data_IF_399611564169
#
_entry.id   IF_399611564169
#
_cell.length_a   1.000
_cell.length_b   1.000
_cell.length_c   1.000
_cell.angle_alpha   90.00
_cell.angle_beta   90.00
_cell.angle_gamma   90.00
#
_symmetry.space_group_name_H-M   'P 1'
#
loop_
_entity.id
_entity.type
_entity.pdbx_description
1 polymer ?
#
# COMPACT_ATOMS: atom_id res chain seq x y z
N UNK A 1 -14.58 -27.67 10.52
CA UNK A 1 -14.85 -26.39 10.76
C UNK A 1 -14.10 -25.88 11.87
N UNK A 2 -13.98 -25.74 13.16
CA UNK A 2 -12.57 -25.03 14.18
C UNK A 2 -11.45 -24.96 13.34
N UNK A 3 -11.12 -26.14 13.28
CA UNK A 3 -9.35 -26.38 12.53
C UNK A 3 -9.55 -25.16 11.52
N UNK A 4 -10.29 -25.20 10.45
CA UNK A 4 -9.88 -23.88 9.57
C UNK A 4 -10.12 -22.79 10.17
N UNK A 5 -10.79 -22.24 11.04
CA UNK A 5 -11.01 -20.85 11.32
C UNK A 5 -10.08 -20.51 12.59
N UNK A 6 -9.03 -21.72 13.60
CA UNK A 6 -7.69 -21.62 13.89
C UNK A 6 -6.30 -21.14 12.98
N UNK A 7 -6.39 -21.64 11.99
CA UNK A 7 -5.66 -21.35 10.42
C UNK A 7 -5.89 -20.29 9.97
N UNK A 8 -7.15 -19.88 9.71
CA UNK A 8 -7.58 -18.51 9.55
C UNK A 8 -7.06 -17.41 10.39
N UNK A 9 -7.10 -17.71 11.59
CA UNK A 9 -6.46 -16.37 12.64
C UNK A 9 -5.30 -16.59 12.43
N UNK A 10 -4.43 -17.49 12.39
CA UNK A 10 -3.15 -17.76 12.73
C UNK A 10 -2.89 -16.53 11.50
N UNK A 11 -2.98 -17.29 10.39
CA UNK A 11 -2.93 -16.09 9.29
C UNK A 11 -2.87 -15.14 9.05
N UNK A 12 -4.07 -14.57 9.44
CA UNK A 12 -4.27 -12.89 9.50
C UNK A 12 -3.64 -12.19 10.72
N UNK A 13 -3.00 -13.11 11.48
CA UNK A 13 -2.41 -12.56 12.86
C UNK A 13 -1.18 -12.06 12.17
N UNK A 14 0.16 -12.76 11.20
CA UNK A 14 1.01 -12.51 11.21
C UNK A 14 0.87 -11.59 9.53
N UNK A 15 -0.31 -11.58 8.92
CA UNK A 15 -0.41 -11.34 7.36
C UNK A 15 -0.47 -9.52 7.60
N UNK A 16 -1.24 -9.30 8.78
CA UNK A 16 -2.11 -7.51 9.26
C UNK A 16 -0.60 -6.89 9.22
N UNK A 17 0.15 -7.34 10.43
CA UNK A 17 1.63 -7.01 10.82
C UNK A 17 2.09 -7.04 9.37
N UNK A 18 2.89 -7.83 8.97
CA UNK A 18 3.19 -8.17 7.93
C UNK A 18 2.91 -6.74 6.39
N UNK A 19 1.50 -6.60 6.39
CA UNK A 19 1.47 -5.82 5.12
C UNK A 19 1.81 -4.59 5.56
N UNK A 20 1.89 -4.16 6.98
CA UNK A 20 2.03 -2.36 7.43
C UNK A 20 3.40 -2.57 7.51
N UNK A 21 4.17 -3.48 7.63
CA UNK A 21 5.68 -3.24 7.30
C UNK A 21 5.95 -3.12 5.94
N UNK A 22 5.43 -3.96 5.08
CA UNK A 22 5.21 -3.74 3.60
C UNK A 22 5.33 -2.20 2.93
N UNK A 23 4.45 -1.68 3.83
CA UNK A 23 3.47 -0.19 3.08
C UNK A 23 4.62 0.67 4.08
N UNK A 24 5.52 0.47 5.10
CA UNK A 24 6.41 0.71 5.33
C UNK A 24 7.83 1.24 4.97
N UNK A 25 7.85 -0.29 4.56
CA UNK A 25 9.28 -0.47 3.30
C UNK A 25 9.08 0.09 1.78
N UNK A 26 8.23 -0.21 1.24
CA UNK A 26 7.67 0.80 0.12
C UNK A 26 8.02 2.64 0.02
N UNK A 27 7.44 2.99 1.37
CA UNK A 27 7.65 4.00 1.59
C UNK A 27 9.12 4.55 1.37
N UNK A 28 9.86 4.05 2.55
CA UNK A 28 11.13 4.24 2.61
C UNK A 28 12.00 3.52 0.83
N UNK A 29 11.55 2.84 0.12
CA UNK A 29 11.80 2.53 -1.03
C UNK A 29 12.16 3.75 -1.84
N UNK A 30 10.71 3.87 -2.15
CA UNK A 30 10.30 5.34 -3.25
C UNK A 30 11.28 6.20 -2.79
N UNK A 31 11.27 6.83 -1.40
CA UNK A 31 12.74 7.88 -1.01
C UNK A 31 13.66 7.30 -1.69
N UNK A 32 14.51 6.12 -1.32
CA UNK A 32 15.49 5.85 -1.58
C UNK A 32 16.07 5.30 -2.79
N UNK A 33 15.36 4.91 -3.76
CA UNK A 33 15.64 4.54 -5.17
C UNK A 33 14.01 5.20 -5.94
N UNK A 34 14.10 6.64 -5.99
CA UNK A 34 12.98 7.18 -6.73
C UNK A 34 12.89 6.76 -8.39
N UNK A 35 11.81 5.92 -8.87
CA UNK A 35 11.56 6.32 -10.23
C UNK A 35 11.86 7.34 -10.97
N UNK A 36 12.63 7.46 -12.10
CA UNK A 36 12.94 8.84 -12.91
C UNK A 36 11.26 8.98 -13.57
N UNK A 37 10.55 7.99 -14.21
CA UNK A 37 9.37 8.41 -14.99
C UNK A 37 8.35 9.28 -13.94
N UNK A 38 8.57 8.90 -12.71
CA UNK A 38 7.84 9.02 -11.61
C UNK A 38 7.76 10.81 -11.09
N UNK A 39 9.36 10.84 -11.48
CA UNK A 39 9.91 12.11 -11.03
C UNK A 39 9.26 13.18 -11.77
N UNK A 40 9.29 13.49 -13.23
CA UNK A 40 9.04 14.22 -14.05
C UNK A 40 7.32 14.24 -13.85
N UNK A 41 6.32 13.47 -13.32
CA UNK A 41 5.28 13.51 -13.13
C UNK A 41 4.98 14.23 -11.68
N UNK A 42 5.83 13.71 -10.82
CA UNK A 42 5.22 14.44 -9.51
C UNK A 42 5.88 16.13 -9.05
N UNK A 43 6.94 15.83 -10.43
CA UNK A 43 7.40 17.80 -10.19
C UNK A 43 6.25 18.86 -10.40
N UNK A 44 4.89 18.36 -10.99
CA UNK A 44 4.01 18.71 -11.33
C UNK A 44 3.33 19.41 -9.83
N UNK A 45 3.65 18.77 -8.56
CA UNK A 45 3.08 18.86 -7.56
C UNK A 45 4.20 19.45 -6.76
N UNK A 46 4.45 20.61 -6.64
CA UNK A 46 5.56 21.54 -6.24
C UNK A 46 5.21 21.45 -4.58
N UNK A 47 6.14 21.38 -3.36
CA UNK A 47 5.76 21.12 -2.30
C UNK A 47 5.24 20.17 -1.27
N UNK A 48 5.02 19.28 -2.31
CA UNK A 48 4.45 17.66 -1.87
C UNK A 48 5.59 16.78 -1.64
N UNK A 49 5.32 15.81 -0.61
CA UNK A 49 5.97 14.68 -0.37
C UNK A 49 5.55 13.98 -1.07
N UNK A 50 6.18 13.18 -1.82
CA UNK A 50 5.11 11.85 -2.31
C UNK A 50 5.89 10.52 -1.51
N UNK A 51 5.06 10.16 -0.68
CA UNK A 51 5.10 9.02 0.02
C UNK A 51 4.40 7.40 -0.98
N UNK A 52 5.44 6.44 -1.52
CA UNK A 52 5.01 5.59 -2.34
C UNK A 52 4.60 4.69 -1.59
N UNK A 53 3.46 4.35 -1.75
CA UNK A 53 2.48 2.99 -0.89
C UNK A 53 2.03 1.68 -2.13
N UNK A 54 2.83 1.53 -2.75
CA UNK A 54 2.38 0.30 -4.03
C UNK A 54 3.12 0.53 -5.21
N UNK A 55 3.56 -0.57 -5.84
CA UNK A 55 4.16 -0.74 -6.85
C UNK A 55 3.17 -1.95 -7.66
N UNK A 56 3.21 -2.43 -8.71
CA UNK A 56 2.48 -3.31 -9.62
C UNK A 56 3.56 -3.43 -10.92
N UNK A 57 4.08 -4.54 -11.40
CA UNK A 57 4.55 -4.79 -13.11
C UNK A 57 3.66 -5.68 -13.41
N UNK A 58 3.09 -5.61 -14.83
CA UNK A 58 2.49 -6.58 -16.11
C UNK A 58 3.11 -6.83 -16.92
N UNK A 59 3.41 -7.77 -17.41
CA UNK A 59 3.91 -7.69 -18.03
C UNK A 59 2.68 -8.54 -19.38
N UNK A 60 2.98 -8.41 -20.42
CA UNK A 60 1.62 -8.70 -21.46
C UNK A 60 2.14 -9.05 -22.73
N UNK A 61 1.72 -10.03 -23.24
CA UNK A 61 2.39 -10.79 -24.40
C UNK A 61 1.29 -10.08 -25.93
N UNK A 62 1.44 -9.33 -26.50
CA UNK A 62 0.61 -8.45 -27.28
C UNK A 62 0.71 -9.62 -28.68
N UNK A 63 -0.61 -10.20 -29.55
CA UNK A 63 0.03 -11.00 -30.79
C UNK A 63 0.63 -9.55 -31.76
N UNK A 64 1.60 -10.52 -32.48
CA UNK A 64 2.05 -9.42 -33.83
C UNK A 64 2.66 -8.11 -32.81
N UNK A 65 3.21 -7.59 -31.81
CA UNK A 65 3.64 -6.82 -31.33
C UNK A 65 4.54 -6.57 -30.16
N UNK A 66 5.01 -7.83 -29.63
CA UNK A 66 6.10 -8.76 -28.64
C UNK A 66 5.40 -8.77 -27.32
N UNK A 67 5.84 -8.49 -26.48
CA UNK A 67 6.23 -8.34 -25.12
C UNK A 67 6.32 -6.48 -24.22
N UNK A 68 4.85 -6.25 -23.76
CA UNK A 68 4.38 -5.13 -23.60
C UNK A 68 4.60 -5.16 -22.02
N UNK A 69 5.77 -4.39 -21.13
CA UNK A 69 6.05 -4.07 -20.18
C UNK A 69 5.26 -2.69 -19.27
N UNK A 70 4.00 -2.82 -18.56
CA UNK A 70 3.47 -1.26 -18.35
C UNK A 70 3.76 -1.92 -16.44
N UNK A 71 4.24 -0.69 -16.17
CA UNK A 71 5.12 -0.76 -14.73
C UNK A 71 4.27 0.70 -14.17
N UNK A 72 3.32 0.18 -13.25
CA UNK A 72 2.71 1.29 -11.98
C UNK A 72 3.19 1.00 -10.79
N UNK A 73 3.69 2.53 -10.25
CA UNK A 73 3.73 3.01 -8.77
C UNK A 73 2.90 4.29 -8.57
N UNK A 74 2.21 3.40 -6.93
CA UNK A 74 0.96 4.31 -6.88
C UNK A 74 1.85 5.29 -5.43
N UNK A 75 1.45 6.67 -5.24
CA UNK A 75 1.68 7.36 -4.36
C UNK A 75 0.81 8.12 -3.34
N UNK A 76 1.11 8.50 -1.99
CA UNK A 76 0.24 9.73 -1.74
C UNK A 76 0.89 11.18 -1.44
N UNK A 77 0.12 11.84 -1.83
CA UNK A 77 0.96 13.39 -1.82
C UNK A 77 0.52 14.28 -0.68
N UNK A 78 1.48 14.26 0.23
CA UNK A 78 1.48 14.77 1.76
C UNK A 78 1.77 16.20 1.69
N UNK A 79 1.38 17.42 1.86
CA UNK A 79 0.60 17.69 2.89
C UNK A 79 -0.98 17.43 2.20
N UNK A 80 -0.81 17.45 0.71
CA UNK A 80 -2.51 17.41 0.10
C UNK A 80 -3.29 16.89 0.38
N UNK A 81 -3.09 16.09 0.23
CA UNK A 81 -4.02 14.75 0.94
C UNK A 81 -4.32 14.71 1.89
N UNK A 82 -3.94 15.81 3.04
CA UNK A 82 -4.95 16.05 3.96
C UNK A 82 -6.34 17.20 3.91
N UNK A 83 -5.89 17.87 2.57
CA UNK A 83 -6.85 18.67 1.83
C UNK A 83 -7.58 18.28 0.65
N UNK A 84 -7.27 17.25 -0.06
CA UNK A 84 -7.88 16.79 -1.08
C UNK A 84 -7.14 15.06 -1.39
N UNK A 85 -7.69 14.33 -0.60
CA UNK A 85 -7.49 12.79 -0.30
C UNK A 85 -7.13 12.22 -1.76
N UNK A 86 -6.03 11.76 -1.81
CA UNK A 86 -5.79 11.23 -3.71
C UNK A 86 -5.01 10.27 -3.86
N UNK A 87 -5.28 8.81 -4.23
CA UNK A 87 -3.97 8.32 -4.37
C UNK A 87 -3.64 8.28 -6.34
N UNK A 88 -2.33 8.76 -5.86
CA UNK A 88 -2.17 9.30 -7.48
C UNK A 88 -1.28 8.16 -8.02
N UNK A 89 -1.12 7.31 -9.04
CA UNK A 89 -0.89 6.15 -10.08
C UNK A 89 -0.09 6.62 -10.72
N UNK A 90 1.16 6.50 -10.91
CA UNK A 90 2.22 6.70 -11.84
C UNK A 90 2.11 5.56 -13.29
N UNK A 91 1.39 5.73 -14.19
CA UNK A 91 1.88 4.18 -15.11
C UNK A 91 3.35 4.25 -16.32
N UNK A 92 3.86 3.77 -16.18
CA UNK A 92 4.49 3.67 -17.50
C UNK A 92 4.60 2.26 -18.54
N UNK A 93 4.00 2.05 -19.93
CA UNK A 93 3.92 1.44 -20.76
C UNK A 93 5.16 1.17 -21.53
N UNK A 94 6.35 0.17 -21.29
CA UNK A 94 7.55 0.11 -21.98
C UNK A 94 7.97 0.96 -21.98
N UNK A 95 8.98 2.04 -22.95
CA UNK A 95 9.99 2.97 -22.91
C UNK A 95 8.71 4.08 -23.09
N UNK A 96 7.44 4.45 -23.08
CA UNK A 96 6.67 5.66 -23.66
C UNK A 96 7.02 6.72 -22.01
N UNK A 97 6.11 7.60 -22.21
CA UNK A 97 6.23 8.72 -21.37
C UNK A 97 5.25 8.72 -20.41
N UNK A 98 5.81 8.26 -19.02
CA UNK A 98 4.67 7.69 -18.02
C UNK A 98 2.89 8.91 -18.08
N UNK A 99 1.91 8.38 -17.34
CA UNK A 99 0.49 8.51 -17.46
C UNK A 99 0.40 9.24 -16.45
N UNK A 100 -0.48 9.80 -15.80
CA UNK A 100 -0.81 9.64 -14.23
C UNK A 100 -2.17 9.88 -14.19
N UNK A 101 -2.69 9.40 -13.05
CA UNK A 101 -4.28 9.22 -13.13
C UNK A 101 -4.27 9.16 -11.58
N UNK A 102 -5.15 10.18 -10.90
CA UNK A 102 -6.05 9.82 -9.41
C UNK A 102 -7.03 9.55 -8.83
N UNK A 103 -7.05 8.87 -8.15
CA UNK A 103 -8.40 8.15 -7.53
C UNK A 103 -8.43 8.52 -5.96
N UNK A 104 -9.72 9.26 -5.66
CA UNK A 104 -10.14 9.45 -4.42
C UNK A 104 -10.58 8.47 -3.73
N UNK A 105 -11.37 7.53 -4.06
CA UNK A 105 -11.73 6.22 -3.87
C UNK A 105 -10.75 5.29 -3.52
N UNK A 106 -9.47 5.32 -4.18
CA UNK A 106 -8.34 4.11 -4.06
C UNK A 106 -7.62 4.69 -2.78
N UNK A 107 -7.56 6.08 -2.33
CA UNK A 107 -7.18 6.58 -1.47
C UNK A 107 -7.87 6.03 0.09
N UNK A 108 -9.18 6.06 -0.03
CA UNK A 108 -9.92 5.84 1.26
C UNK A 108 -9.84 4.29 1.31
N UNK A 109 -9.71 3.35 0.00
CA UNK A 109 -9.61 2.51 -0.14
C UNK A 109 -8.04 1.88 0.89
N UNK A 110 -7.64 2.49 0.69
CA UNK A 110 -5.89 2.15 0.93
C UNK A 110 -6.19 2.89 2.58
N UNK A 111 -6.80 3.60 2.96
CA UNK A 111 -6.64 4.06 4.16
C UNK A 111 -7.34 3.22 5.43
N UNK A 112 -8.52 2.88 4.88
CA UNK A 112 -9.63 1.65 5.68
C UNK A 112 -8.58 -0.04 5.50
N UNK A 113 -8.07 0.27 4.59
CA UNK A 113 -7.39 -1.21 4.78
C UNK A 113 -6.15 -1.03 5.57
N UNK A 114 -5.22 0.11 5.58
CA UNK A 114 -4.31 -0.07 6.87
C UNK A 114 -5.33 0.45 7.89
N UNK A 115 -6.05 0.62 8.42
CA UNK A 115 -6.71 0.97 9.62
C UNK A 115 -7.24 -0.94 10.14
N UNK A 116 -8.24 -0.99 9.27
CA UNK A 116 -8.38 -2.81 9.59
C UNK A 116 -7.22 -3.81 10.01
N UNK A 117 -6.05 -2.98 9.21
CA UNK A 117 -4.83 -3.92 9.48
C UNK A 117 -4.09 -3.68 10.76
N UNK A 118 -4.17 -2.39 10.97
CA UNK A 118 -3.66 -1.48 12.40
C UNK A 118 -4.72 -2.25 13.58
N UNK A 119 -5.69 -2.06 13.65
CA UNK A 119 -6.69 -2.77 14.10
C UNK A 119 -6.81 -4.43 14.83
N UNK A 120 -6.37 -5.20 13.54
CA UNK A 120 -6.43 -6.05 13.41
C UNK A 120 -5.17 -6.79 14.09
N UNK A 121 -3.54 -5.93 13.76
CA UNK A 121 -2.83 -6.51 14.26
C UNK A 121 -2.53 -6.32 15.92
N UNK A 122 -3.25 -4.96 16.70
CA UNK A 122 -3.80 -4.57 17.69
C UNK A 122 -4.37 -5.83 18.77
N UNK A 123 -5.02 -6.21 17.96
CA UNK A 123 -5.86 -7.04 18.61
C UNK A 123 -5.45 -8.78 18.73
N UNK A 124 -4.69 -9.09 18.19
CA UNK A 124 -4.28 -10.48 17.82
C UNK A 124 -3.25 -9.97 18.44
N UNK A 125 -2.12 -9.00 18.63
CA UNK A 125 -0.94 -9.26 19.57
C UNK A 125 -1.28 -8.37 20.39
N UNK A 126 -2.13 -7.66 21.29
CA UNK A 126 -2.43 -6.95 22.13
C UNK A 126 -3.23 -7.41 22.99
N UNK A 127 -3.68 -8.39 24.03
CA UNK A 127 -4.69 -9.26 24.31
C UNK A 127 -5.02 -7.84 25.67
N UNK A 128 -5.87 -8.10 25.95
CA UNK A 128 -6.37 -7.02 26.99
C UNK A 128 -5.80 -7.78 28.10
N UNK A 129 -4.90 -7.02 28.79
CA UNK A 129 -3.78 -7.38 29.71
C UNK A 129 -5.00 -7.39 31.51
N UNK A 130 -6.38 -7.49 30.80
CA UNK A 130 -7.44 -7.04 32.33
C UNK A 130 -8.14 -8.44 32.71
N UNK A 131 -7.99 -9.54 32.05
CA UNK A 131 -8.73 -10.74 32.24
C UNK A 131 -8.40 -12.12 32.96
N UNK A 132 -6.81 -11.38 33.07
CA UNK A 132 -5.93 -12.64 34.00
C UNK A 132 -5.81 -11.83 35.66
N UNK A 133 -6.82 -12.15 36.88
CA UNK A 133 -6.55 -12.76 38.31
C UNK A 133 -7.77 -12.56 38.49
N UNK A 134 -9.17 -13.04 38.56
CA UNK A 134 -9.78 -14.10 39.36
C UNK A 134 -8.84 -14.55 40.62
N UNK A 135 -9.44 -14.49 41.70
CA UNK A 135 -8.52 -14.59 43.02
C UNK A 135 -8.47 -16.50 42.91
N UNK A 136 -7.38 -17.41 42.95
CA UNK A 136 -7.47 -18.25 43.00
C UNK A 136 -8.02 -18.98 44.31
N UNK A 137 -8.81 -19.58 44.96
CA UNK A 137 -9.15 -20.13 46.39
C UNK A 137 -7.69 -21.23 46.68
#
# INVERSE_FOLDING_TARGET
MRRVLRALRTLLAFAMPAYLVLLMTLAVQGAISPWPPARAVLARHPGQVPVMVGMATHARQLPGRGLESTKSRYYVLLPEALREPRLLRITQVDSATATESASRAGFWALLAAVAACAVGTWWFWLPPRGLARGPRP
#
